data_IF_211871849900
#
_entry.id   IF_211871849900
#
_cell.length_a   1.000
_cell.length_b   1.000
_cell.length_c   1.000
_cell.angle_alpha   90.00
_cell.angle_beta   90.00
_cell.angle_gamma   90.00
#
_symmetry.space_group_name_H-M   'P 1'
#
loop_
_entity.id
_entity.type
_entity.pdbx_description
1 polymer ?
#
# COMPACT_ATOMS: atom_id res chain seq x y z
N UNK A 1 -34.61 6.08 -28.06
CA UNK A 1 -35.94 5.12 -28.86
C UNK A 1 -37.22 5.60 -27.45
N UNK A 2 -38.32 6.53 -27.63
CA UNK A 2 -38.99 6.59 -26.56
C UNK A 2 -40.46 6.01 -26.99
N UNK A 3 -40.52 4.87 -26.20
CA UNK A 3 -41.83 3.95 -25.55
C UNK A 3 -42.23 3.59 -24.34
N UNK A 4 -43.23 3.91 -24.44
CA UNK A 4 -43.82 3.91 -23.11
C UNK A 4 -43.33 5.23 -22.02
N UNK A 5 -43.25 6.50 -22.14
CA UNK A 5 -42.95 7.45 -21.32
C UNK A 5 -41.99 7.44 -20.32
N UNK A 6 -41.16 6.32 -20.44
CA UNK A 6 -39.92 6.18 -19.55
C UNK A 6 -38.88 6.81 -20.34
N UNK A 7 -38.42 7.98 -20.32
CA UNK A 7 -37.13 8.13 -20.45
C UNK A 7 -35.72 7.20 -20.76
N UNK A 8 -35.81 6.40 -21.90
CA UNK A 8 -34.45 5.57 -21.54
C UNK A 8 -33.20 6.14 -22.42
N UNK A 9 -32.67 6.53 -20.75
CA UNK A 9 -31.48 7.30 -20.84
C UNK A 9 -30.36 6.56 -21.23
N UNK A 10 -30.11 6.96 -21.97
CA UNK A 10 -28.56 6.07 -22.65
C UNK A 10 -27.04 5.93 -21.65
N UNK A 11 -27.15 4.68 -21.85
CA UNK A 11 -26.02 4.87 -20.70
C UNK A 11 -25.08 6.33 -20.17
N UNK A 12 -24.86 6.43 -21.17
CA UNK A 12 -23.51 7.48 -21.38
C UNK A 12 -24.36 9.13 -21.01
N UNK A 13 -25.54 9.19 -20.77
CA UNK A 13 -26.17 10.49 -20.42
C UNK A 13 -26.55 10.15 -19.10
N UNK A 14 -27.03 8.93 -18.88
CA UNK A 14 -26.73 8.56 -17.39
C UNK A 14 -26.09 8.92 -16.42
N UNK A 15 -24.52 8.54 -17.26
CA UNK A 15 -23.39 8.75 -16.10
C UNK A 15 -22.73 10.05 -16.45
N UNK A 16 -23.41 10.85 -17.04
CA UNK A 16 -22.93 12.65 -17.31
C UNK A 16 -23.67 13.16 -16.43
N UNK A 17 -24.42 12.76 -15.42
CA UNK A 17 -25.36 13.39 -14.74
C UNK A 17 -24.46 13.83 -13.35
N UNK A 18 -24.17 14.81 -13.21
CA UNK A 18 -23.49 14.97 -11.31
C UNK A 18 -24.08 14.54 -10.68
N UNK A 19 -25.24 14.30 -10.30
CA UNK A 19 -25.78 13.66 -9.39
C UNK A 19 -25.85 12.21 -9.22
N UNK A 20 -26.28 11.48 -10.44
CA UNK A 20 -25.84 9.99 -10.38
C UNK A 20 -24.45 9.74 -9.90
N UNK A 21 -23.76 10.44 -10.26
CA UNK A 21 -21.97 10.10 -10.56
C UNK A 21 -21.54 10.48 -9.25
N UNK A 22 -21.84 10.97 -8.54
CA UNK A 22 -21.84 11.49 -6.84
C UNK A 22 -22.33 10.47 -6.28
N UNK A 23 -23.96 10.08 -6.33
CA UNK A 23 -24.63 8.51 -5.40
C UNK A 23 -23.44 7.36 -5.88
N UNK A 24 -23.37 6.90 -7.13
CA UNK A 24 -22.51 6.14 -7.66
C UNK A 24 -21.23 6.05 -6.65
N UNK A 25 -20.49 7.17 -6.90
CA UNK A 25 -19.08 7.32 -6.01
C UNK A 25 -19.16 7.12 -4.66
N UNK A 26 -20.30 7.45 -3.99
CA UNK A 26 -20.74 7.28 -2.40
C UNK A 26 -20.99 5.98 -1.98
N UNK A 27 -21.66 4.85 -3.02
CA UNK A 27 -22.04 3.49 -2.85
C UNK A 27 -20.45 3.02 -3.19
N UNK A 28 -20.20 3.12 -4.45
CA UNK A 28 -18.46 2.59 -4.89
C UNK A 28 -17.69 2.33 -3.88
N UNK A 29 -17.61 3.87 -2.98
CA UNK A 29 -16.75 3.97 -1.89
C UNK A 29 -16.70 3.50 -0.21
N UNK A 30 -18.58 2.70 -0.12
CA UNK A 30 -18.71 2.15 1.06
C UNK A 30 -18.17 0.53 0.75
N UNK A 31 -18.65 0.29 -0.31
CA UNK A 31 -18.32 -1.04 -0.66
C UNK A 31 -16.81 -1.41 -0.62
N UNK A 32 -15.64 -0.50 -1.33
CA UNK A 32 -14.10 -0.52 -1.54
C UNK A 32 -13.54 -0.47 -0.21
N UNK A 33 -14.32 0.37 0.97
CA UNK A 33 -13.76 0.51 2.22
C UNK A 33 -13.86 -0.81 2.89
N UNK A 34 -15.31 -1.11 2.71
CA UNK A 34 -15.81 -2.60 3.71
C UNK A 34 -15.22 -3.79 2.84
N UNK A 35 -14.68 -3.68 1.89
CA UNK A 35 -14.22 -4.83 1.55
C UNK A 35 -12.97 -5.17 2.34
N UNK A 36 -11.85 -3.52 1.94
CA UNK A 36 -10.83 -3.38 2.33
C UNK A 36 -10.65 -3.91 3.93
N UNK A 37 -11.54 -3.50 4.43
CA UNK A 37 -11.63 -3.67 5.96
C UNK A 37 -11.73 -5.43 6.37
N UNK A 38 -12.70 -6.17 5.62
CA UNK A 38 -13.13 -7.54 5.69
C UNK A 38 -11.94 -8.06 4.97
N UNK A 39 -10.98 -7.75 4.22
CA UNK A 39 -9.92 -8.44 3.99
C UNK A 39 -8.88 -8.32 4.72
N UNK A 40 -8.39 -7.34 5.72
CA UNK A 40 -7.85 -7.15 6.67
C UNK A 40 -7.89 -7.85 8.21
N UNK A 41 -9.06 -8.42 7.71
CA UNK A 41 -9.70 -8.97 9.43
C UNK A 41 -9.29 -10.02 8.70
N UNK A 42 -9.69 -10.99 7.79
CA UNK A 42 -9.45 -12.42 7.26
C UNK A 42 -8.18 -12.44 7.39
N UNK A 43 -6.87 -11.50 7.09
CA UNK A 43 -5.60 -11.58 7.02
C UNK A 43 -5.24 -11.77 8.58
N UNK A 44 -5.69 -10.73 9.54
CA UNK A 44 -5.07 -11.09 10.50
C UNK A 44 -5.78 -12.35 11.50
N UNK A 45 -7.14 -12.72 11.17
CA UNK A 45 -7.62 -14.16 11.80
C UNK A 45 -6.90 -15.10 11.46
N UNK A 46 -6.57 -15.11 10.08
CA UNK A 46 -5.42 -16.50 9.67
C UNK A 46 -3.88 -16.08 10.57
N UNK A 47 -3.36 -15.20 10.43
CA UNK A 47 -1.92 -14.65 11.24
C UNK A 47 -2.39 -14.69 12.47
N UNK A 48 -2.98 -15.22 13.17
CA UNK A 48 -3.18 -15.26 15.08
C UNK A 48 -3.64 -16.55 14.60
N UNK A 49 -4.41 -17.67 14.18
CA UNK A 49 -4.63 -18.50 14.22
C UNK A 49 -3.57 -19.71 13.86
N UNK A 50 -2.27 -19.32 12.81
CA UNK A 50 -1.64 -20.04 12.16
C UNK A 50 -0.12 -19.86 13.53
N UNK A 51 -0.03 -18.44 14.18
CA UNK A 51 0.57 -18.04 15.28
C UNK A 51 0.14 -18.89 16.61
N UNK A 52 -0.59 -19.29 16.78
CA UNK A 52 -1.59 -20.45 17.81
C UNK A 52 -0.95 -21.52 17.88
N UNK A 53 -1.33 -21.80 16.75
CA UNK A 53 -0.73 -23.52 15.87
C UNK A 53 0.55 -23.62 16.15
N UNK A 54 1.73 -22.69 15.30
CA UNK A 54 2.97 -22.74 15.69
C UNK A 54 3.69 -22.58 16.72
N UNK A 55 3.18 -21.52 17.96
CA UNK A 55 3.34 -22.17 19.37
C UNK A 55 2.84 -23.56 20.16
N UNK A 56 1.61 -23.84 19.66
CA UNK A 56 1.22 -24.84 20.12
C UNK A 56 2.31 -26.26 19.71
N UNK A 57 2.73 -26.52 18.42
CA UNK A 57 3.45 -27.02 17.89
C UNK A 57 5.18 -27.10 18.81
N UNK A 58 5.55 -26.23 18.31
CA UNK A 58 6.54 -26.00 18.97
C UNK A 58 6.73 -26.36 20.81
N UNK A 59 5.74 -25.97 21.45
CA UNK A 59 5.39 -26.54 22.67
C UNK A 59 5.95 -27.94 22.85
N UNK A 60 4.51 -28.84 22.13
CA UNK A 60 4.62 -29.97 21.88
C UNK A 60 6.12 -30.66 21.22
N UNK A 61 6.70 -30.73 20.56
CA UNK A 61 8.10 -30.73 20.13
C UNK A 61 9.02 -30.46 21.61
N UNK A 62 9.16 -29.21 22.30
CA UNK A 62 9.88 -29.29 23.16
C UNK A 62 9.60 -30.41 24.44
N UNK A 63 8.42 -30.13 24.69
CA UNK A 63 7.41 -31.41 25.29
C UNK A 63 8.28 -33.12 24.96
N UNK A 64 8.17 -33.86 24.40
CA UNK A 64 8.68 -34.74 23.89
C UNK A 64 10.24 -34.86 23.35
N UNK A 65 10.78 -33.58 23.44
CA UNK A 65 12.76 -33.59 23.33
C UNK A 65 13.30 -33.47 25.12
N UNK A 66 12.53 -32.98 25.99
CA UNK A 66 12.65 -33.27 27.31
C UNK A 66 12.48 -34.46 27.63
N UNK A 67 11.67 -35.85 26.97
CA UNK A 67 11.44 -36.73 27.12
C UNK A 67 13.20 -37.83 26.60
N UNK A 68 13.39 -37.26 25.49
CA UNK A 68 14.65 -38.14 25.17
C UNK A 68 15.93 -37.37 25.51
N UNK A 69 16.45 -38.43 26.59
CA UNK A 69 18.01 -37.91 26.75
C UNK A 69 19.02 -37.18 25.77
N UNK A 70 19.05 -35.78 26.46
CA UNK A 70 19.96 -34.65 26.01
C UNK A 70 20.40 -35.20 24.14
N UNK A 71 20.21 -34.89 23.48
CA UNK A 71 20.81 -33.84 22.72
C UNK A 71 20.70 -32.61 22.75
N UNK A 72 20.67 -31.59 24.18
CA UNK A 72 20.11 -30.27 24.35
C UNK A 72 21.57 -29.84 23.88
N UNK A 73 22.08 -30.13 22.77
CA UNK A 73 23.79 -29.39 22.25
C UNK A 73 23.34 -28.38 21.20
N UNK A 74 22.35 -28.47 20.60
CA UNK A 74 22.19 -27.53 19.55
C UNK A 74 21.62 -26.44 19.69
N UNK A 75 20.63 -26.58 20.26
CA UNK A 75 19.24 -25.41 20.91
C UNK A 75 19.41 -24.77 22.14
N UNK A 76 19.76 -23.64 22.49
CA UNK A 76 19.85 -23.51 24.14
C UNK A 76 18.42 -22.94 24.11
N UNK A 77 17.87 -23.16 25.64
CA UNK A 77 16.17 -22.72 25.75
C UNK A 77 16.07 -21.25 25.75
N UNK A 78 17.03 -20.38 25.71
CA UNK A 78 17.03 -18.94 25.10
C UNK A 78 16.67 -18.50 23.66
N UNK A 79 17.68 -19.71 22.66
CA UNK A 79 16.99 -19.55 21.33
C UNK A 79 15.31 -20.12 20.94
N UNK A 80 15.12 -20.98 21.89
CA UNK A 80 13.51 -21.42 21.92
C UNK A 80 12.67 -20.19 22.41
N UNK A 81 12.70 -19.69 23.73
CA UNK A 81 12.16 -18.66 23.89
C UNK A 81 12.51 -17.60 22.39
N UNK A 82 13.36 -17.16 22.61
CA UNK A 82 13.10 -16.00 20.61
C UNK A 82 12.70 -16.60 20.00
N UNK A 83 12.66 -17.87 19.57
CA UNK A 83 11.94 -18.17 18.21
C UNK A 83 10.25 -18.11 18.50
N UNK A 84 9.97 -18.66 19.67
CA UNK A 84 8.60 -18.53 20.17
C UNK A 84 8.36 -16.68 20.10
N UNK A 85 9.17 -16.05 20.52
CA UNK A 85 8.79 -14.78 21.08
C UNK A 85 8.63 -13.74 19.56
N UNK A 86 10.11 -13.80 19.35
CA UNK A 86 10.26 -13.12 17.85
C UNK A 86 9.95 -13.34 16.43
N UNK A 87 10.00 -14.86 16.08
CA UNK A 87 9.92 -15.66 15.02
C UNK A 87 8.57 -15.22 14.50
N UNK A 88 7.68 -16.16 15.51
CA UNK A 88 6.38 -16.37 15.67
C UNK A 88 5.48 -14.82 15.03
N UNK A 89 6.04 -13.97 16.10
CA UNK A 89 5.30 -12.92 15.85
C UNK A 89 5.74 -12.06 14.33
N UNK A 90 7.02 -11.90 14.00
CA UNK A 90 7.62 -11.76 12.81
C UNK A 90 6.68 -12.50 11.50
N UNK A 91 6.72 -14.03 11.78
CA UNK A 91 6.01 -15.00 10.97
C UNK A 91 4.46 -14.25 10.63
N UNK A 92 3.15 -14.05 12.21
CA UNK A 92 2.19 -13.40 12.06
C UNK A 92 2.24 -12.14 11.08
N UNK A 93 2.98 -11.52 11.28
CA UNK A 93 3.09 -10.02 10.75
C UNK A 93 3.57 -10.64 8.62
N UNK A 94 3.96 -11.52 8.47
CA UNK A 94 3.95 -11.81 7.20
C UNK A 94 2.79 -11.89 6.34
N UNK A 95 1.67 -13.23 7.18
CA UNK A 95 0.95 -13.30 6.87
C UNK A 95 -0.12 -12.41 6.97
N UNK A 96 0.30 -11.20 7.48
CA UNK A 96 -0.47 -10.04 7.67
C UNK A 96 -0.81 -9.74 6.11
N UNK A 97 0.68 -9.26 6.00
CA UNK A 97 1.26 -8.30 4.63
C UNK A 97 1.36 -9.15 3.46
N UNK A 98 0.63 -10.49 3.41
CA UNK A 98 0.70 -11.35 2.31
C UNK A 98 -0.52 -10.52 1.31
N UNK A 99 -1.73 -10.37 1.55
CA UNK A 99 -2.80 -9.98 0.65
C UNK A 99 -2.19 -8.44 0.07
N UNK A 100 -1.27 -7.79 0.63
CA UNK A 100 -0.76 -6.34 0.27
C UNK A 100 0.21 -6.71 -0.41
N UNK A 101 1.13 -7.71 -0.44
CA UNK A 101 2.53 -8.33 -1.64
C UNK A 101 1.48 -8.84 -2.98
N UNK A 102 0.50 -8.66 -3.33
CA UNK A 102 0.13 -8.99 -4.23
C UNK A 102 -1.13 -8.21 -5.05
N UNK A 103 -1.87 -7.48 -4.01
CA UNK A 103 -2.72 -5.86 -4.59
C UNK A 103 -1.59 -4.99 -4.86
N UNK A 104 -0.92 -5.29 -4.32
CA UNK A 104 0.20 -3.42 -4.51
C UNK A 104 0.48 -3.55 -5.97
N UNK A 105 1.58 -4.69 -6.11
CA UNK A 105 1.64 -4.10 -7.76
C UNK A 105 0.44 -4.01 -8.95
N UNK A 106 -0.48 -5.20 -8.41
CA UNK A 106 -1.71 -5.07 -9.14
C UNK A 106 -2.46 -3.24 -9.37
N UNK A 107 -2.48 -2.39 -8.04
CA UNK A 107 -3.00 -1.22 -8.07
C UNK A 107 -2.06 -0.23 -8.88
N UNK A 108 -0.61 -0.56 -8.24
CA UNK A 108 0.45 0.61 -8.93
C UNK A 108 0.44 0.72 -10.88
N UNK A 109 0.03 -0.66 -11.42
CA UNK A 109 -0.11 -0.94 -12.62
C UNK A 109 -1.16 -0.42 -13.03
N UNK A 110 -2.14 -0.65 -12.54
CA UNK A 110 -3.61 0.30 -12.69
C UNK A 110 -3.45 1.49 -12.49
N UNK A 111 -3.26 2.01 -11.32
CA UNK A 111 -2.97 3.19 -11.25
C UNK A 111 -1.96 4.02 -12.62
N UNK A 112 -0.85 3.70 -12.89
CA UNK A 112 -0.16 4.11 -14.03
C UNK A 112 -0.58 4.17 -14.99
N UNK A 113 -1.49 3.05 -15.65
CA UNK A 113 -2.35 2.95 -16.65
C UNK A 113 -3.14 4.11 -16.82
N UNK A 114 -3.96 4.28 -15.92
CA UNK A 114 -5.44 5.30 -15.39
C UNK A 114 -4.29 6.50 -15.58
N UNK A 115 -3.47 6.93 -15.40
CA UNK A 115 -2.88 8.55 -14.68
C UNK A 115 -2.38 8.76 -16.59
N UNK A 116 -1.75 7.59 -17.07
CA UNK A 116 -1.46 7.69 -18.49
C UNK A 116 -2.71 8.51 -19.49
N UNK A 117 -3.73 7.68 -19.34
CA UNK A 117 -4.84 8.11 -19.81
C UNK A 117 -5.19 9.35 -19.60
N UNK A 118 -4.97 10.10 -18.18
CA UNK A 118 -5.47 10.94 -17.76
C UNK A 118 -4.43 12.23 -18.64
N UNK A 119 -3.32 11.96 -17.86
CA UNK A 119 -1.98 13.36 -18.45
C UNK A 119 -0.94 12.90 -19.30
N UNK A 120 -1.45 11.89 -20.26
CA UNK A 120 -0.36 11.27 -21.56
C UNK A 120 0.85 10.82 -21.33
N UNK A 121 1.65 11.77 -21.44
CA UNK A 121 3.16 11.66 -21.15
C UNK A 121 3.99 12.11 -20.39
N UNK A 122 3.29 12.94 -19.99
CA UNK A 122 3.55 13.80 -18.76
C UNK A 122 3.50 13.11 -17.51
N UNK A 123 2.61 11.91 -17.07
CA UNK A 123 1.78 11.08 -16.41
C UNK A 123 3.02 10.01 -15.68
N UNK A 124 3.91 10.07 -17.04
CA UNK A 124 5.35 8.88 -16.94
C UNK A 124 6.30 9.62 -16.17
N UNK A 125 6.60 11.20 -16.17
CA UNK A 125 7.39 12.22 -15.29
C UNK A 125 7.29 11.46 -14.45
N UNK A 126 5.75 12.42 -13.32
CA UNK A 126 5.52 11.85 -12.18
C UNK A 126 5.58 10.31 -11.68
N UNK A 127 5.37 9.66 -12.43
CA UNK A 127 5.51 8.20 -11.91
C UNK A 127 7.31 7.98 -12.00
N UNK A 128 7.92 8.33 -12.60
CA UNK A 128 9.30 8.11 -12.92
C UNK A 128 9.75 8.44 -11.53
N UNK A 129 9.62 9.79 -11.30
CA UNK A 129 10.28 10.77 -9.58
C UNK A 129 9.44 10.03 -8.58
N UNK A 130 8.13 9.54 -8.57
CA UNK A 130 8.12 8.57 -7.59
C UNK A 130 8.67 7.39 -7.50
N UNK A 131 8.54 6.74 -8.06
CA UNK A 131 9.88 5.72 -8.52
C UNK A 131 11.19 5.45 -8.49
N UNK A 132 11.78 7.02 -8.76
CA UNK A 132 13.19 7.24 -7.88
C UNK A 132 13.03 7.89 -6.33
N UNK A 133 12.37 8.27 -5.98
CA UNK A 133 12.23 8.64 -4.78
C UNK A 133 11.64 7.53 -4.11
N UNK A 134 10.72 6.27 -4.00
CA UNK A 134 10.75 5.31 -3.28
C UNK A 134 12.02 4.17 -2.78
N UNK A 135 13.24 4.21 -3.76
CA UNK A 135 14.09 3.67 -3.10
C UNK A 135 15.23 4.44 -2.08
N UNK A 136 14.94 5.83 -2.44
CA UNK A 136 15.72 6.69 -1.62
C UNK A 136 14.91 6.57 -0.10
N UNK A 137 14.41 6.25 0.01
CA UNK A 137 13.38 6.03 1.38
C UNK A 137 13.89 4.89 2.04
N UNK A 138 13.82 3.98 0.82
CA UNK A 138 13.92 2.64 1.41
C UNK A 138 15.97 2.54 1.97
N UNK A 139 16.40 3.32 1.26
CA UNK A 139 18.11 3.83 1.64
C UNK A 139 18.29 4.41 2.67
N UNK A 140 17.50 4.96 3.25
CA UNK A 140 17.41 5.88 4.53
C UNK A 140 17.03 4.89 5.46
N UNK A 141 16.15 4.19 5.10
CA UNK A 141 15.67 2.94 6.29
C UNK A 141 16.27 2.22 6.85
N UNK A 142 17.53 1.75 5.77
CA UNK A 142 17.98 0.37 5.86
C UNK A 142 19.43 1.24 6.67
N UNK A 143 19.74 2.62 6.48
CA UNK A 143 20.74 3.26 7.41
C UNK A 143 20.30 3.35 8.97
N UNK A 144 18.82 2.94 9.51
CA UNK A 144 18.32 3.47 11.02
C UNK A 144 18.87 1.74 11.55
N UNK A 145 19.37 0.91 10.83
CA UNK A 145 19.57 -0.11 11.85
C UNK A 145 21.02 0.21 12.44
N UNK A 146 21.85 1.10 12.48
CA UNK A 146 23.36 1.02 12.95
C UNK A 146 23.40 2.08 13.95
N UNK A 147 22.43 3.18 14.34
CA UNK A 147 23.06 4.71 14.93
C UNK A 147 21.80 4.63 16.03
N UNK A 148 22.84 5.91 16.85
CA UNK A 148 22.78 6.19 18.70
C UNK A 148 21.54 6.96 18.34
N UNK A 149 20.40 7.34 19.40
CA UNK A 149 19.21 7.54 19.73
C UNK A 149 18.75 9.28 19.51
N UNK A 150 19.90 9.65 19.40
CA UNK A 150 19.56 11.28 18.73
C UNK A 150 19.51 11.08 17.54
N UNK A 151 20.64 10.12 16.47
CA UNK A 151 20.55 10.25 15.37
C UNK A 151 18.85 9.23 14.67
N UNK A 152 19.02 8.03 15.61
CA UNK A 152 17.35 7.74 14.99
C UNK A 152 16.50 8.64 14.84
N UNK A 153 16.10 9.65 16.64
CA UNK A 153 15.22 11.24 15.97
C UNK A 153 14.98 12.10 15.04
N UNK A 154 16.42 12.47 14.45
CA UNK A 154 16.44 12.88 13.48
C UNK A 154 16.11 12.11 12.08
N UNK A 155 16.52 10.79 11.98
CA UNK A 155 16.16 10.16 10.92
C UNK A 155 15.06 9.94 10.85
N UNK A 156 13.93 9.53 12.18
CA UNK A 156 12.58 9.50 12.16
C UNK A 156 11.69 10.72 11.46
N UNK A 157 12.72 11.85 11.91
CA UNK A 157 11.77 13.29 11.40
C UNK A 157 12.28 13.45 10.18
N UNK A 158 13.39 13.02 9.25
CA UNK A 158 13.18 12.87 8.07
C UNK A 158 12.65 12.01 7.32
N UNK A 159 12.20 10.59 7.56
CA UNK A 159 11.42 10.05 7.10
C UNK A 159 10.18 9.97 6.72
N UNK A 160 9.70 10.57 8.01
CA UNK A 160 8.33 11.48 8.34
C UNK A 160 8.04 12.54 7.22
N UNK A 161 9.25 13.41 7.10
CA UNK A 161 9.40 14.33 6.07
C UNK A 161 9.10 13.54 4.46
N UNK A 162 10.10 13.31 4.35
CA UNK A 162 10.06 12.90 2.83
C UNK A 162 8.87 11.86 2.40
N UNK A 163 8.28 11.03 3.42
CA UNK A 163 7.07 10.52 3.43
C UNK A 163 5.94 11.43 3.24
N UNK A 164 5.68 12.53 3.47
CA UNK A 164 4.76 13.92 3.30
C UNK A 164 5.26 14.57 1.78
N UNK A 165 6.74 14.47 1.89
CA UNK A 165 7.24 15.48 0.74
C UNK A 165 7.29 14.70 -0.24
N UNK A 166 7.40 13.46 -0.72
CA UNK A 166 7.39 13.02 -1.72
C UNK A 166 5.69 13.15 -2.75
N UNK A 167 5.10 12.89 -2.68
CA UNK A 167 4.11 12.80 -2.74
C UNK A 167 3.52 14.36 -3.79
N UNK A 168 3.89 15.43 -2.97
CA UNK A 168 3.83 16.74 -3.09
C UNK A 168 4.65 17.35 -4.01
N UNK A 169 6.12 17.08 -4.31
CA UNK A 169 6.95 17.28 -5.18
C UNK A 169 6.71 16.47 -6.12
N UNK A 170 6.03 14.75 -6.52
CA UNK A 170 6.08 14.43 -7.52
C UNK A 170 4.38 14.90 -8.20
N UNK A 171 3.81 15.38 -7.57
CA UNK A 171 2.44 16.13 -8.19
C UNK A 171 2.59 17.93 -8.41
N UNK A 172 3.17 18.53 -7.97
CA UNK A 172 4.04 19.67 -8.50
C UNK A 172 5.01 19.64 -10.16
N UNK A 173 5.64 18.69 -10.17
CA UNK A 173 6.78 18.13 -10.89
C UNK A 173 5.56 17.86 -12.12
N UNK A 174 4.82 17.16 -12.31
CA UNK A 174 4.00 16.42 -13.39
C UNK A 174 3.20 17.82 -13.62
N UNK A 175 2.71 18.52 -12.93
CA UNK A 175 1.93 19.73 -13.13
C UNK A 175 3.08 20.46 -14.09
N UNK A 176 3.76 21.65 -13.64
CA UNK A 176 5.06 22.33 -14.26
C UNK A 176 5.61 21.41 -15.43
N UNK A 177 5.57 20.11 -15.58
CA UNK A 177 6.30 19.67 -16.75
C UNK A 177 4.90 19.52 -17.78
N UNK A 178 3.82 19.29 -17.62
CA UNK A 178 2.51 19.17 -18.17
C UNK A 178 2.24 20.61 -19.37
N UNK A 179 2.54 21.58 -18.52
CA UNK A 179 2.44 23.20 -18.93
C UNK A 179 3.22 23.68 -19.22
N UNK A 180 4.60 23.40 -19.42
CA UNK A 180 5.85 23.51 -20.40
C UNK A 180 6.06 22.33 -21.70
N UNK A 181 5.64 21.49 -21.73
CA UNK A 181 5.76 20.04 -22.79
C UNK A 181 4.21 20.29 -23.61
N UNK A 182 3.27 20.76 -22.30
CA UNK A 182 2.06 20.93 -23.80
C UNK A 182 1.66 22.19 -23.74
N UNK A 183 2.15 22.60 -24.80
CA UNK A 183 1.52 24.02 -25.29
C UNK A 183 -0.27 24.25 -25.56
N UNK A 184 -0.75 22.77 -26.17
CA UNK A 184 -1.85 23.05 -26.71
C UNK A 184 -2.76 22.00 -25.48
N UNK A 185 -2.33 21.80 -24.31
CA UNK A 185 -3.37 21.15 -23.10
C UNK A 185 -3.56 21.99 -22.26
N UNK A 186 -5.04 22.58 -22.16
CA UNK A 186 -5.83 23.28 -21.62
C UNK A 186 -5.75 22.33 -20.15
N UNK A 187 -4.90 22.11 -19.24
CA UNK A 187 -5.67 21.68 -17.50
C UNK A 187 -6.55 21.47 -16.93
N UNK A 188 -7.78 20.96 -17.66
CA UNK A 188 -9.47 21.14 -17.11
C UNK A 188 -8.81 20.77 -15.63
N UNK A 189 -10.21 21.46 -14.61
CA UNK A 189 -10.02 21.07 -13.18
C UNK A 189 -10.25 19.74 -12.97
N UNK A 190 -11.20 19.21 -13.95
CA UNK A 190 -11.78 17.71 -13.89
C UNK A 190 -9.98 16.92 -13.57
N UNK A 191 -9.44 17.25 -14.90
CA UNK A 191 -8.00 16.35 -15.16
C UNK A 191 -7.52 16.38 -13.88
N UNK A 192 -6.73 17.56 -13.34
CA UNK A 192 -6.02 18.02 -12.51
C UNK A 192 -6.86 17.68 -11.37
N UNK A 193 -8.11 17.63 -10.74
CA UNK A 193 -8.58 17.14 -9.39
C UNK A 193 -8.04 15.24 -9.46
N UNK A 194 -8.40 14.55 -10.46
CA UNK A 194 -8.51 13.43 -10.56
C UNK A 194 -6.83 12.63 -10.42
N UNK A 195 -6.19 13.11 -11.66
CA UNK A 195 -4.36 12.89 -11.14
C UNK A 195 -3.87 13.19 -9.92
N UNK A 196 -4.71 14.12 -8.98
CA UNK A 196 -4.30 14.45 -7.91
C UNK A 196 -4.51 13.45 -6.69
N UNK A 197 -5.61 12.77 -7.40
CA UNK A 197 -5.91 12.17 -5.98
C UNK A 197 -5.88 10.31 -6.53
N UNK A 198 -4.97 10.27 -7.97
CA UNK A 198 -4.42 9.35 -8.13
C UNK A 198 -3.13 8.94 -7.87
N UNK A 199 -2.92 9.91 -7.81
CA UNK A 199 -1.10 9.98 -6.64
C UNK A 199 -1.49 9.78 -5.72
N UNK A 200 -2.34 10.52 -4.93
CA UNK A 200 -2.45 10.10 -3.57
C UNK A 200 -3.05 8.63 -3.32
N UNK A 201 -3.74 7.63 -4.04
CA UNK A 201 -3.82 6.48 -4.15
C UNK A 201 -2.60 5.40 -4.22
N UNK A 202 -2.04 6.35 -5.17
CA UNK A 202 -0.70 5.30 -5.58
C UNK A 202 0.37 5.22 -4.37
N UNK A 203 0.56 6.79 -3.87
CA UNK A 203 1.68 6.72 -2.84
C UNK A 203 1.46 5.64 -1.70
N UNK A 204 0.35 5.08 -1.24
CA UNK A 204 0.25 4.86 0.12
C UNK A 204 0.67 2.94 -0.27
N UNK A 205 0.56 1.86 -1.13
CA UNK A 205 1.15 1.03 -1.62
C UNK A 205 2.79 1.37 -1.93
N UNK A 206 3.65 2.44 -2.21
CA UNK A 206 4.88 2.24 -2.64
C UNK A 206 5.39 2.43 -1.94
N UNK A 207 4.73 3.01 -0.31
CA UNK A 207 5.08 3.55 1.13
C UNK A 207 5.73 2.19 2.31
N UNK A 208 4.29 1.80 1.88
CA UNK A 208 3.71 -0.21 2.57
C UNK A 208 4.99 -1.18 1.94
N UNK A 209 5.37 -0.91 0.83
CA UNK A 209 6.16 -1.79 0.11
C UNK A 209 7.69 -2.14 1.00
N UNK A 210 8.07 -0.16 1.21
CA UNK A 210 9.44 -0.09 2.21
C UNK A 210 9.25 -0.76 3.47
N UNK A 211 8.42 -0.88 4.17
CA UNK A 211 8.01 -1.62 5.11
C UNK A 211 8.00 -3.09 5.65
N UNK A 212 8.03 -3.53 4.57
CA UNK A 212 7.67 -5.05 4.50
C UNK A 212 9.15 -5.62 3.79
#
# INVERSE_FOLDING_TARGET
IKLLGVYFISSQEFLANAYVLAVLLFFALILQRTFLQASYYVAIETGINLRGAIQTKIYNKIMRLCTSNMSMGELTVGQICNLVAIDTNQLMWFFFLCPNLWAMPVQIIVGVILLYYLLGISALIGATVIAVLAPVHVEETRAKELTSLEAFALYTSISIFMNAAIPIAAVLTTFVVHVHISEEADLSPAVAFASLSLFHILVTPLFLLSSV
#
